data_IF_195997204199
#
_entry.id   IF_195997204199
#
_cell.length_a   1.000
_cell.length_b   1.000
_cell.length_c   1.000
_cell.angle_alpha   90.00
_cell.angle_beta   90.00
_cell.angle_gamma   90.00
#
_symmetry.space_group_name_H-M   'P 1'
#
loop_
_entity.id
_entity.type
_entity.pdbx_description
1 polymer ?
#
# COMPACT_ATOMS: atom_id res chain seq x y z
N UNK A 1 -22.17 -6.18 -0.02
CA UNK A 1 -22.05 -4.48 -0.93
C UNK A 1 -21.08 -3.95 -0.33
N UNK A 2 -21.09 -3.57 1.40
CA UNK A 2 -20.17 -2.77 1.87
C UNK A 2 -18.82 -3.37 1.82
N UNK A 3 -18.56 -4.21 1.39
CA UNK A 3 -16.82 -4.87 1.28
C UNK A 3 -16.24 -4.67 0.05
N UNK A 4 -17.09 -4.78 -1.18
CA UNK A 4 -16.49 -4.29 -2.49
C UNK A 4 -16.42 -2.63 -1.82
N UNK A 5 -17.09 -1.89 -1.50
CA UNK A 5 -17.04 0.16 -1.42
C UNK A 5 -15.42 0.02 -0.74
N UNK A 6 -15.76 -0.91 0.40
CA UNK A 6 -14.08 -0.55 1.06
C UNK A 6 -12.97 -1.02 0.44
N UNK A 7 -13.19 -1.98 -0.05
CA UNK A 7 -11.90 -2.36 -1.09
C UNK A 7 -11.48 -1.21 -2.00
N UNK A 8 -12.66 -0.47 -2.76
CA UNK A 8 -12.61 0.16 -3.94
C UNK A 8 -11.62 1.71 -3.22
N UNK A 9 -12.02 1.90 -2.28
CA UNK A 9 -11.57 3.23 -1.60
C UNK A 9 -9.98 3.05 -0.86
N UNK A 10 -9.72 1.85 -0.21
CA UNK A 10 -8.66 0.92 -0.30
C UNK A 10 -7.35 0.74 -1.37
N UNK A 11 -7.85 0.45 -2.50
CA UNK A 11 -7.40 0.73 -3.91
C UNK A 11 -6.91 2.18 -4.33
N UNK A 12 -7.68 3.49 -4.06
CA UNK A 12 -7.66 4.59 -4.42
C UNK A 12 -6.41 5.09 -3.11
N UNK A 13 -6.93 4.89 -1.79
CA UNK A 13 -5.80 5.46 -1.07
C UNK A 13 -4.20 4.91 -1.51
N UNK A 14 -4.26 3.81 -1.74
CA UNK A 14 -2.90 3.26 -2.85
C UNK A 14 -2.47 3.78 -3.67
N UNK A 15 -3.48 4.58 -5.07
CA UNK A 15 -3.03 4.84 -5.77
C UNK A 15 -2.82 6.38 -5.77
N UNK A 16 -3.84 6.57 -4.91
CA UNK A 16 -3.41 8.49 -4.46
C UNK A 16 -1.92 8.67 -3.63
N UNK A 17 -1.41 7.95 -2.61
CA UNK A 17 -0.55 7.65 -2.19
C UNK A 17 0.97 7.52 -3.12
N UNK A 18 0.78 6.25 -4.02
CA UNK A 18 1.70 6.14 -4.60
C UNK A 18 2.07 7.43 -6.09
N UNK A 19 1.37 8.22 -6.51
CA UNK A 19 0.92 9.32 -7.00
C UNK A 19 1.47 10.30 -6.44
N UNK A 20 1.15 10.80 -4.96
CA UNK A 20 1.70 12.03 -4.40
C UNK A 20 3.21 11.38 -3.94
N UNK A 21 4.13 10.02 -3.71
CA UNK A 21 5.18 9.83 -3.82
C UNK A 21 5.90 10.02 -5.18
N UNK A 22 5.48 9.41 -6.03
CA UNK A 22 6.15 10.21 -7.02
C UNK A 22 6.30 11.51 -7.54
N UNK A 23 5.32 12.11 -7.07
CA UNK A 23 5.11 13.80 -7.05
C UNK A 23 6.38 14.44 -6.31
N UNK A 24 6.51 13.85 -5.58
CA UNK A 24 7.42 14.32 -4.57
C UNK A 24 8.91 13.81 -4.92
N UNK A 25 9.26 13.04 -5.76
CA UNK A 25 10.38 12.42 -5.94
C UNK A 25 11.70 13.47 -6.09
N UNK A 26 11.83 14.27 -6.77
CA UNK A 26 12.15 15.68 -7.13
C UNK A 26 12.03 16.83 -6.17
N UNK A 27 11.27 16.55 -5.15
CA UNK A 27 11.50 17.59 -3.74
C UNK A 27 12.70 17.89 -3.24
N UNK A 28 13.21 19.36 -2.93
CA UNK A 28 14.27 19.43 -2.23
C UNK A 28 14.09 18.77 -0.80
N UNK A 29 13.44 18.72 0.02
CA UNK A 29 13.57 18.12 1.22
C UNK A 29 13.73 16.50 1.00
N UNK A 30 14.65 16.56 1.66
CA UNK A 30 15.11 14.52 1.89
C UNK A 30 13.77 14.43 2.74
N UNK A 31 13.00 14.89 3.81
CA UNK A 31 12.53 14.50 4.57
C UNK A 31 11.14 14.23 4.10
N UNK A 32 10.47 15.43 3.41
CA UNK A 32 9.43 15.28 2.40
C UNK A 32 9.54 13.54 1.37
N UNK A 33 10.92 14.04 0.62
CA UNK A 33 10.28 12.57 0.40
C UNK A 33 10.56 11.34 0.77
N UNK A 34 11.38 10.96 1.84
CA UNK A 34 10.86 10.28 2.93
C UNK A 34 9.80 9.66 3.10
N UNK A 35 9.16 11.02 3.95
CA UNK A 35 7.79 10.61 4.29
C UNK A 35 6.84 10.38 3.14
N UNK A 36 6.71 10.59 2.33
CA UNK A 36 6.39 10.17 1.13
C UNK A 36 5.71 8.80 0.66
N UNK A 37 7.18 8.34 0.42
CA UNK A 37 7.79 7.15 0.22
C UNK A 37 7.25 5.88 1.17
N UNK A 38 7.82 6.45 2.43
CA UNK A 38 7.42 5.41 3.63
C UNK A 38 6.08 5.83 3.75
N UNK A 39 5.06 6.68 3.51
CA UNK A 39 3.67 6.64 3.45
C UNK A 39 2.82 5.73 2.85
N UNK A 40 3.58 5.84 1.78
CA UNK A 40 2.96 4.95 0.28
C UNK A 40 2.82 3.85 0.49
N UNK A 41 4.16 2.98 0.81
CA UNK A 41 4.55 1.80 1.51
C UNK A 41 3.65 1.20 2.62
N UNK A 42 3.71 2.11 3.94
CA UNK A 42 2.23 1.41 4.55
C UNK A 42 1.15 1.23 4.01
N UNK A 43 0.90 2.44 3.21
CA UNK A 43 -0.33 2.55 2.64
C UNK A 43 -0.97 1.00 1.33
N UNK A 44 0.02 0.80 1.11
CA UNK A 44 0.19 -0.33 0.31
C UNK A 44 0.46 -1.93 1.38
N UNK A 45 0.79 -1.96 2.32
CA UNK A 45 1.09 -3.09 3.18
C UNK A 45 -0.06 -3.64 4.24
N UNK A 46 -0.73 -2.10 4.55
CA UNK A 46 -2.13 -2.47 5.19
C UNK A 46 -2.96 -2.58 4.35
N UNK A 47 -3.77 -1.11 3.40
CA UNK A 47 -4.76 -1.56 2.53
C UNK A 47 -4.09 -2.10 1.23
N UNK A 48 -3.43 -2.65 0.81
CA UNK A 48 -3.43 -3.62 -0.70
C UNK A 48 -3.65 -4.48 0.32
N UNK A 49 -2.62 -5.03 1.46
CA UNK A 49 -3.35 -6.43 1.86
C UNK A 49 -4.69 -6.99 2.13
N UNK A 50 -5.58 -6.08 2.56
CA UNK A 50 -6.64 -5.83 2.79
C UNK A 50 -7.53 -6.47 1.69
N UNK A 51 -7.18 -5.54 0.64
CA UNK A 51 -8.10 -5.76 -0.79
C UNK A 51 -7.83 -7.33 -1.59
N UNK A 52 -6.03 -7.45 -1.10
CA UNK A 52 -5.83 -9.02 -2.01
C UNK A 52 -6.61 -10.29 -0.91
N UNK A 53 -6.59 -9.89 0.45
CA UNK A 53 -7.67 -10.91 0.92
C UNK A 53 -9.11 -10.96 0.67
N UNK A 54 -9.50 -9.83 0.96
CA UNK A 54 -10.91 -9.39 0.47
C UNK A 54 -11.32 -10.00 -0.43
N UNK A 55 -10.28 -10.30 -1.95
CA UNK A 55 -10.17 -10.61 -3.07
C UNK A 55 -10.34 -12.42 -3.13
N UNK A 56 -9.64 -12.63 -2.42
CA UNK A 56 -9.95 -14.32 -1.84
C UNK A 56 -10.64 -14.84 -1.64
N UNK A 57 -11.24 -14.25 -0.17
CA UNK A 57 -12.55 -14.16 0.37
C UNK A 57 -14.16 -14.30 -0.70
N UNK A 58 -14.01 -13.32 -1.59
CA UNK A 58 -14.94 -12.86 -2.31
C UNK A 58 -15.31 -14.21 -3.49
N UNK A 59 -14.03 -15.17 -3.65
CA UNK A 59 -13.79 -15.78 -4.57
C UNK A 59 -14.37 -17.71 -4.01
N UNK A 60 -14.29 -17.82 -2.79
CA UNK A 60 -14.36 -18.58 -1.83
C UNK A 60 -12.83 -19.54 -2.81
N UNK A 61 -13.45 -20.93 -2.65
CA UNK A 61 -12.48 -22.00 -2.65
C UNK A 61 -11.91 -21.27 -4.51
N UNK A 62 -12.38 -21.03 -5.12
CA UNK A 62 -12.24 -21.02 -6.38
C UNK A 62 -10.59 -19.50 -6.41
N UNK A 63 -10.64 -18.68 -5.48
CA UNK A 63 -10.08 -17.71 -5.17
C UNK A 63 -8.28 -18.13 -5.36
N UNK A 64 -8.28 -19.49 -4.66
CA UNK A 64 -6.91 -20.15 -4.77
C UNK A 64 -6.62 -21.17 -5.91
N UNK A 65 -7.51 -21.64 -6.75
CA UNK A 65 -7.01 -22.61 -8.04
C UNK A 65 -6.64 -21.19 -9.29
N UNK A 66 -5.83 -21.87 -9.96
CA UNK A 66 -5.80 -21.22 -11.44
C UNK A 66 -6.54 -20.80 -12.55
N UNK A 67 -8.00 -20.75 -12.08
CA UNK A 67 -8.78 -20.29 -12.95
C UNK A 67 -8.96 -18.91 -13.25
N UNK A 68 -8.47 -18.24 -12.04
CA UNK A 68 -8.17 -16.78 -12.17
C UNK A 68 -7.45 -16.20 -11.23
N UNK A 69 -6.60 -15.04 -12.28
CA UNK A 69 -5.16 -14.24 -11.49
C UNK A 69 -5.30 -13.77 -10.32
N UNK A 70 -6.41 -14.28 -9.14
CA UNK A 70 -6.26 -13.80 -7.80
C UNK A 70 -5.11 -14.34 -7.42
N UNK A 71 -4.78 -15.41 -7.22
CA UNK A 71 -3.54 -16.16 -6.38
C UNK A 71 -2.43 -15.40 -6.60
N UNK A 72 -2.49 -15.26 -8.14
CA UNK A 72 -1.21 -14.64 -8.73
C UNK A 72 -1.34 -12.68 -8.38
N UNK A 73 -1.71 -12.29 -8.13
CA UNK A 73 -2.13 -11.01 -7.65
C UNK A 73 -1.64 -10.70 -6.23
N UNK A 74 -2.18 -12.14 -5.14
CA UNK A 74 -2.14 -11.73 -3.63
C UNK A 74 -0.42 -12.22 -3.80
N UNK A 75 -0.07 -13.02 -4.57
CA UNK A 75 1.56 -13.21 -4.65
C UNK A 75 2.24 -12.23 -4.72
N UNK A 76 2.05 -11.38 -5.69
CA UNK A 76 2.54 -9.92 -6.02
C UNK A 76 2.26 -9.14 -4.63
N UNK A 77 1.32 -8.58 -4.22
CA UNK A 77 0.97 -7.57 -3.41
C UNK A 77 1.66 -8.01 -2.50
N UNK A 78 2.03 -9.13 -1.79
CA UNK A 78 2.41 -9.88 -0.26
C UNK A 78 4.34 -9.80 -0.83
N UNK A 79 4.73 -9.97 -2.18
CA UNK A 79 6.25 -9.81 -2.28
C UNK A 79 6.51 -8.04 -2.55
N UNK A 80 5.37 -7.21 -2.81
CA UNK A 80 5.65 -5.58 -3.05
C UNK A 80 5.73 -5.46 -1.57
N UNK A 81 4.91 -5.80 -0.33
CA UNK A 81 4.76 -5.64 1.43
C UNK A 81 6.32 -5.71 1.71
N UNK A 82 6.67 -6.71 1.03
CA UNK A 82 8.29 -7.18 1.94
C UNK A 82 9.04 -6.27 1.12
N UNK A 83 9.26 -6.29 0.02
CA UNK A 83 10.50 -5.55 -0.93
C UNK A 83 10.48 -4.29 -0.12
N UNK A 84 12.17 -4.00 0.19
CA UNK A 84 12.43 -2.54 0.60
C UNK A 84 11.98 -1.91 1.98
N UNK A 85 10.99 -2.98 2.19
CA UNK A 85 11.07 -2.80 3.84
C UNK A 85 9.26 -2.93 3.81
N UNK A 86 8.61 -3.26 5.11
CA UNK A 86 7.55 -3.58 5.37
C UNK A 86 6.57 -2.73 6.20
N UNK A 87 5.97 -2.51 6.68
CA UNK A 87 4.55 -1.51 7.26
C UNK A 87 5.69 -1.21 8.63
N UNK A 88 6.15 -2.35 9.71
CA UNK A 88 7.21 -1.61 10.73
C UNK A 88 8.04 -0.80 9.94
N UNK A 89 8.62 -1.55 9.43
CA UNK A 89 9.93 -0.43 8.55
C UNK A 89 9.73 0.80 8.42
N UNK A 90 8.59 1.24 7.24
CA UNK A 90 7.93 2.55 7.09
C UNK A 90 7.28 3.24 8.00
N UNK A 91 6.74 2.60 9.12
CA UNK A 91 6.35 2.74 10.00
C UNK A 91 7.35 3.96 10.75
N UNK A 92 8.31 3.54 11.53
CA UNK A 92 9.29 3.92 12.33
C UNK A 92 10.07 4.60 11.65
N UNK A 93 10.64 4.47 10.32
CA UNK A 93 10.86 5.38 9.71
C UNK A 93 10.01 6.52 9.31
N UNK A 94 8.98 6.68 9.29
CA UNK A 94 8.24 7.57 8.86
C UNK A 94 8.22 8.57 10.53
N UNK A 95 8.01 8.04 11.62
CA UNK A 95 8.03 8.15 13.25
C UNK A 95 8.96 8.86 13.59
N UNK A 96 10.49 8.48 13.00
CA UNK A 96 11.69 9.02 12.79
C UNK A 96 12.26 10.39 12.01
N UNK A 97 10.77 10.63 11.51
CA UNK A 97 11.48 11.64 9.70
C UNK A 97 11.22 12.84 10.74
N UNK A 98 12.42 13.62 11.67
CA UNK A 98 11.87 14.88 11.94
C UNK A 98 11.68 16.26 11.17
N UNK A 99 12.18 16.24 10.49
CA UNK A 99 12.25 17.25 9.02
C UNK A 99 10.64 17.06 8.22
N UNK A 100 9.49 16.18 8.70
CA UNK A 100 8.36 16.41 8.12
C UNK A 100 7.20 17.21 8.76
N UNK A 101 7.20 18.58 8.41
CA UNK A 101 6.19 19.38 8.95
C UNK A 101 4.56 18.59 8.32
N UNK A 102 3.87 17.86 8.73
CA UNK A 102 2.46 17.72 8.35
C UNK A 102 2.12 19.53 7.94
N UNK A 103 1.95 19.94 6.94
CA UNK A 103 1.63 21.04 6.32
C UNK A 103 0.16 21.31 6.68
N UNK A 104 -0.34 21.28 7.85
CA UNK A 104 -1.72 21.94 8.51
C UNK A 104 -1.53 23.49 8.62
#
# INVERSE_FOLDING_TARGET
>A
QHRAVDMFVEVELCRSMAILASATVDADSVAERVAAISAAKVQLGTGGKFVAQQAVQLHGGIGVTDEHDIGLYFKRLYALNLLFGDVAFHTTRFAANDGWEAGL
#
